data_IF_751584465629
#
_entry.id   IF_751584465629
#
_cell.length_a   1.000
_cell.length_b   1.000
_cell.length_c   1.000
_cell.angle_alpha   90.00
_cell.angle_beta   90.00
_cell.angle_gamma   90.00
#
_symmetry.space_group_name_H-M   'P 1'
#
loop_
_entity.id
_entity.type
_entity.pdbx_description
1 polymer ?
#
# COMPACT_ATOMS: atom_id res chain seq x y z
N UNK A 1 9.41 11.73 13.24
CA UNK A 1 9.33 9.90 13.03
C UNK A 1 8.31 9.67 14.01
N UNK A 2 7.55 9.82 15.06
CA UNK A 2 6.54 8.86 15.51
C UNK A 2 5.25 9.83 15.16
N UNK A 3 5.16 10.91 15.05
CA UNK A 3 3.85 11.70 14.74
C UNK A 3 3.53 11.22 13.08
N UNK A 4 4.46 11.04 12.36
CA UNK A 4 3.90 10.47 10.76
C UNK A 4 4.15 9.08 10.93
N UNK A 5 4.13 7.93 11.68
CA UNK A 5 4.03 7.05 11.56
C UNK A 5 3.11 6.41 12.21
N UNK A 6 2.41 7.37 13.45
CA UNK A 6 0.83 7.69 13.67
C UNK A 6 0.27 7.91 12.81
N UNK A 7 0.63 9.00 11.63
CA UNK A 7 -0.76 9.46 10.70
C UNK A 7 -0.63 8.59 9.89
N UNK A 8 0.35 7.45 9.30
CA UNK A 8 0.24 6.77 8.29
C UNK A 8 -0.69 5.49 8.97
N UNK A 9 -0.36 5.02 10.03
CA UNK A 9 -1.30 4.17 10.94
C UNK A 9 -2.36 4.04 10.94
N UNK A 10 -2.84 5.86 11.35
CA UNK A 10 -4.26 5.86 11.29
C UNK A 10 -5.19 5.86 10.16
N UNK A 11 -4.36 6.67 8.96
CA UNK A 11 -4.73 6.29 7.45
C UNK A 11 -4.71 5.27 7.02
N UNK A 12 -3.87 4.10 7.02
CA UNK A 12 -4.27 2.92 7.28
C UNK A 12 -5.37 1.84 7.69
N UNK A 13 -5.51 2.29 9.19
CA UNK A 13 -6.71 1.73 9.34
C UNK A 13 -8.10 2.72 9.19
N UNK A 14 -8.07 3.98 8.80
CA UNK A 14 -9.23 4.28 8.35
C UNK A 14 -9.45 3.36 6.92
N UNK A 15 -8.48 3.35 6.01
CA UNK A 15 -8.80 1.89 4.81
C UNK A 15 -8.99 0.60 5.64
N UNK A 16 -8.74 0.16 6.43
CA UNK A 16 -9.21 -1.02 7.01
C UNK A 16 -10.67 -0.97 7.33
N UNK A 17 -10.68 -0.04 7.69
CA UNK A 17 -12.16 0.45 8.47
C UNK A 17 -13.37 0.31 7.04
N UNK A 18 -13.07 1.25 5.86
CA UNK A 18 -13.51 1.57 4.64
C UNK A 18 -13.65 -0.34 4.00
N UNK A 19 -13.13 -0.62 3.96
CA UNK A 19 -12.79 -2.17 3.92
C UNK A 19 -13.62 -3.09 4.11
N UNK A 20 -13.57 -3.31 5.68
CA UNK A 20 -14.69 -4.14 6.61
C UNK A 20 -15.69 -3.50 6.04
N UNK A 21 -16.48 -2.22 6.18
CA UNK A 21 -17.28 -1.59 6.12
C UNK A 21 -17.96 -2.40 4.56
N UNK A 22 -16.96 -1.90 3.49
CA UNK A 22 -18.03 -1.96 1.93
C UNK A 22 -17.99 -4.00 1.97
N UNK A 23 -17.27 -4.67 2.53
CA UNK A 23 -17.37 -6.21 2.74
C UNK A 23 -18.73 -6.51 3.40
N UNK A 24 -19.08 -5.81 4.51
CA UNK A 24 -19.94 -6.05 5.85
C UNK A 24 -21.52 -5.27 4.74
N UNK A 25 -21.01 -4.42 4.33
CA UNK A 25 -22.26 -3.89 3.13
C UNK A 25 -23.03 -4.60 1.84
N UNK A 26 -21.74 -5.53 1.55
CA UNK A 26 -22.06 -5.53 0.00
C UNK A 26 -23.19 -6.91 -0.10
N UNK A 27 -23.91 -7.14 0.71
CA UNK A 27 -24.88 -7.98 0.90
C UNK A 27 -25.68 -7.32 0.43
N UNK A 28 -26.24 -5.86 0.81
CA UNK A 28 -27.36 -5.33 0.84
C UNK A 28 -27.66 -4.52 -0.59
N UNK A 29 -26.61 -3.77 -1.20
CA UNK A 29 -26.79 -3.17 -1.83
C UNK A 29 -26.87 -3.24 -3.78
N UNK A 30 -25.34 -4.36 -3.91
CA UNK A 30 -25.40 -4.63 -5.38
C UNK A 30 -24.57 -5.57 -5.80
N UNK A 31 -24.65 -7.00 -4.89
CA UNK A 31 -24.27 -8.14 -4.75
C UNK A 31 -22.77 -8.26 -4.72
N UNK A 32 -22.19 -9.26 -4.92
CA UNK A 32 -20.51 -9.65 -4.33
C UNK A 32 -19.63 -9.00 -4.46
N UNK A 33 -18.56 -8.92 -4.00
CA UNK A 33 -17.04 -8.37 -4.43
C UNK A 33 -16.78 -8.30 -6.11
N UNK A 34 -17.04 -9.19 -6.74
CA UNK A 34 -16.65 -9.90 -8.15
C UNK A 34 -17.95 -9.21 -8.95
N UNK A 35 -18.91 -9.25 -9.00
CA UNK A 35 -20.15 -8.04 -9.18
C UNK A 35 -19.90 -6.60 -9.36
N UNK A 36 -19.37 -6.30 -7.75
CA UNK A 36 -19.23 -4.73 -8.16
C UNK A 36 -17.70 -4.73 -8.62
N UNK A 37 -16.70 -4.90 -9.00
CA UNK A 37 -15.74 -5.34 -9.39
C UNK A 37 -15.57 -5.46 -11.43
N UNK A 38 -16.70 -6.55 -11.80
CA UNK A 38 -16.81 -6.50 -12.97
C UNK A 38 -17.75 -5.12 -13.65
N UNK A 39 -18.44 -4.20 -12.61
CA UNK A 39 -19.12 -3.06 -13.04
C UNK A 39 -18.06 -2.06 -13.27
N UNK A 40 -17.07 -1.91 -12.58
CA UNK A 40 -15.75 -0.77 -12.13
C UNK A 40 -15.26 -1.16 -13.39
N UNK A 41 -15.09 -2.70 -14.14
CA UNK A 41 -13.89 -2.69 -15.20
C UNK A 41 -14.55 -2.61 -16.70
N UNK A 42 -16.26 -1.97 -16.78
CA UNK A 42 -16.51 -1.81 -17.93
C UNK A 42 -16.60 -0.10 -18.00
N UNK A 43 -16.39 0.90 -16.52
CA UNK A 43 -16.29 2.11 -16.97
C UNK A 43 -14.85 2.69 -16.80
N UNK A 44 -14.82 3.50 -18.51
CA UNK A 44 -13.51 4.03 -18.69
C UNK A 44 -12.62 4.43 -17.72
N UNK A 45 -13.30 5.50 -16.88
CA UNK A 45 -12.42 6.08 -15.34
C UNK A 45 -12.61 4.48 -14.57
N UNK A 46 -12.99 3.55 -14.50
CA UNK A 46 -12.87 2.54 -13.71
C UNK A 46 -11.51 1.70 -13.96
N UNK A 47 -11.55 1.42 -15.37
CA UNK A 47 -10.24 0.86 -15.86
C UNK A 47 -8.91 1.57 -15.64
N UNK A 48 -8.91 2.92 -15.86
CA UNK A 48 -7.80 3.95 -15.14
C UNK A 48 -7.35 3.78 -14.08
N UNK A 49 -8.61 3.93 -13.04
CA UNK A 49 -7.91 3.97 -12.19
C UNK A 49 -7.33 2.75 -11.32
N UNK A 50 -7.98 1.65 -11.51
CA UNK A 50 -7.24 0.03 -11.47
C UNK A 50 -5.92 0.41 -12.27
N UNK A 51 -5.58 0.69 -13.18
CA UNK A 51 -4.57 0.69 -13.75
C UNK A 51 -3.56 1.44 -13.29
N UNK A 52 -3.99 2.82 -12.56
CA UNK A 52 -3.01 3.69 -11.30
C UNK A 52 -2.67 3.00 -10.73
N UNK A 53 -3.93 2.67 -9.61
CA UNK A 53 -3.73 1.68 -8.59
C UNK A 53 -2.12 0.70 -8.51
N UNK A 54 -2.69 0.06 -9.48
CA UNK A 54 -1.92 -1.55 -9.82
C UNK A 54 -0.39 -0.95 -10.20
N UNK A 55 -0.07 0.26 -11.12
CA UNK A 55 1.49 0.83 -11.74
C UNK A 55 1.58 1.25 -10.04
N UNK A 56 0.65 2.25 -9.34
CA UNK A 56 1.62 2.44 -7.77
C UNK A 56 2.17 1.03 -6.64
N UNK A 57 1.62 0.22 -7.24
CA UNK A 57 1.88 -1.04 -6.40
C UNK A 57 2.96 -1.33 -7.09
N UNK A 58 3.21 -1.51 -8.42
CA UNK A 58 4.56 -1.89 -8.57
C UNK A 58 5.75 -0.89 -8.62
N UNK A 59 5.48 0.29 -8.62
CA UNK A 59 6.60 1.32 -8.50
C UNK A 59 7.01 1.40 -6.71
N UNK A 60 5.87 1.19 -5.70
CA UNK A 60 5.91 0.72 -4.27
C UNK A 60 7.15 -0.19 -4.21
N UNK A 61 6.85 -1.67 -4.98
CA UNK A 61 7.32 -3.05 -4.81
C UNK A 61 8.99 -2.85 -4.87
N UNK A 62 8.94 -2.12 -6.35
CA UNK A 62 10.67 -1.49 -6.82
C UNK A 62 11.20 -0.51 -5.64
N UNK A 63 10.59 -0.08 -4.96
CA UNK A 63 10.88 1.15 -3.70
C UNK A 63 11.21 -0.15 -2.31
N UNK A 64 10.54 -0.79 -2.17
CA UNK A 64 10.92 -1.98 -1.30
C UNK A 64 11.94 -2.80 -1.36
N UNK A 65 11.94 -3.03 -2.94
CA UNK A 65 13.55 -3.96 -3.38
C UNK A 65 14.41 -3.35 -2.89
N UNK A 66 14.47 -1.89 -3.19
CA UNK A 66 15.67 -1.07 -3.29
C UNK A 66 16.39 -0.91 -1.66
N UNK A 67 14.96 -0.79 -1.00
CA UNK A 67 15.56 -0.28 0.53
C UNK A 67 16.12 -1.32 1.56
N UNK A 68 14.90 -2.72 1.03
CA UNK A 68 15.61 -4.00 1.66
C UNK A 68 16.88 -4.80 1.25
N UNK A 69 17.85 -5.00 2.36
CA UNK A 69 18.76 -5.78 1.77
C UNK A 69 18.85 -7.21 1.64
N UNK A 70 17.32 -7.96 1.76
CA UNK A 70 17.12 -9.39 1.51
C UNK A 70 15.87 -9.17 0.47
N UNK A 71 16.66 -9.89 -0.77
CA UNK A 71 15.33 -9.75 -1.46
C UNK A 71 14.15 -10.32 -1.10
N UNK A 72 14.04 -12.18 -0.09
CA UNK A 72 13.39 -12.60 0.16
C UNK A 72 12.40 -12.15 0.84
N UNK A 73 12.61 -10.71 2.08
CA UNK A 73 12.26 -9.75 2.76
C UNK A 73 11.21 -8.99 1.73
N UNK A 74 12.07 -8.49 1.12
CA UNK A 74 11.36 -7.69 -0.02
C UNK A 74 10.12 -8.16 -0.77
N UNK A 75 10.58 -9.29 -1.33
CA UNK A 75 9.21 -9.81 -1.62
C UNK A 75 8.01 -10.34 -1.14
N UNK A 76 8.13 -10.44 0.39
CA UNK A 76 7.30 -10.87 0.99
C UNK A 76 6.42 -9.72 1.82
N UNK A 77 6.93 -8.37 1.56
CA UNK A 77 6.59 -7.35 1.92
C UNK A 77 5.83 -6.64 -0.16
N UNK A 78 6.75 -6.99 -0.66
CA UNK A 78 5.76 -6.87 -2.04
C UNK A 78 4.90 -7.31 -2.42
N UNK A 79 5.36 -8.50 -2.24
CA UNK A 79 3.98 -9.43 -3.06
C UNK A 79 2.74 -9.34 -2.91
N UNK A 80 2.43 -9.36 -1.26
CA UNK A 80 1.06 -9.26 -0.93
C UNK A 80 0.60 -7.85 -1.37
N UNK A 81 1.04 -7.13 -1.70
CA UNK A 81 0.37 -5.61 -1.96
C UNK A 81 -0.60 -5.97 -3.04
N UNK A 82 -0.47 -6.56 -4.10
CA UNK A 82 -1.17 -6.83 -5.23
C UNK A 82 -2.36 -7.35 -4.93
N UNK A 83 -2.68 -8.05 -3.52
CA UNK A 83 -3.44 -8.34 -3.32
C UNK A 83 -4.28 -7.67 -1.54
N UNK A 84 -3.77 -7.28 -0.81
CA UNK A 84 -4.46 -6.17 0.10
C UNK A 84 -4.26 -5.37 0.37
N UNK A 85 -3.90 -4.47 -1.02
CA UNK A 85 -3.26 -3.13 -1.46
C UNK A 85 -2.86 -2.84 -0.24
N UNK A 86 -2.75 -0.82 -0.57
CA UNK A 86 -2.53 -0.07 0.74
C UNK A 86 -2.12 -0.23 2.03
N UNK A 87 -3.13 -1.05 2.61
CA UNK A 87 -3.10 -1.51 3.77
C UNK A 87 -1.60 -1.83 4.14
N UNK A 88 -1.71 -3.22 3.51
CA UNK A 88 -0.47 -3.68 3.67
C UNK A 88 0.90 -3.14 3.36
N UNK A 89 0.59 -1.91 2.38
CA UNK A 89 1.83 -0.90 2.37
C UNK A 89 2.08 -0.36 3.63
N UNK A 90 0.72 0.25 3.73
CA UNK A 90 0.70 1.15 4.86
C UNK A 90 1.39 0.55 6.33
N UNK A 91 1.15 -0.61 6.60
CA UNK A 91 1.67 -1.67 7.96
C UNK A 91 3.22 -1.46 7.38
N UNK A 92 4.18 -2.00 6.04
CA UNK A 92 5.40 -1.67 5.61
C UNK A 92 6.16 -0.38 6.06
N UNK A 93 5.04 0.77 5.62
CA UNK A 93 5.78 1.88 6.14
C UNK A 93 6.07 2.38 7.49
N UNK A 94 4.90 2.12 8.23
CA UNK A 94 5.11 2.13 9.83
C UNK A 94 5.94 1.31 10.36
N UNK A 95 6.61 -0.28 9.88
CA UNK A 95 7.45 -0.75 10.71
C UNK A 95 8.97 -0.33 10.10
N UNK A 96 9.08 0.24 8.74
CA UNK A 96 10.04 0.08 7.98
C UNK A 96 10.64 2.11 8.30
N UNK A 97 10.05 3.00 8.18
CA UNK A 97 9.99 4.15 8.39
C UNK A 97 11.21 4.89 8.76
N UNK A 98 11.67 4.25 10.66
CA UNK A 98 12.65 4.45 11.26
C UNK A 98 14.02 4.08 10.70
N UNK A 99 13.62 3.11 9.80
CA UNK A 99 15.03 2.66 9.02
C UNK A 99 15.56 3.16 8.30
N UNK A 100 14.33 3.34 7.25
CA UNK A 100 14.62 4.50 6.21
C UNK A 100 14.98 6.01 6.73
N UNK A 101 14.72 6.47 7.12
CA UNK A 101 14.82 7.79 7.63
C UNK A 101 16.68 7.91 8.31
N UNK A 102 16.77 6.61 8.85
CA UNK A 102 18.32 6.88 9.14
C UNK A 102 19.03 6.53 8.37
N UNK A 103 19.15 6.00 7.29
CA UNK A 103 19.65 5.76 5.87
C UNK A 103 19.42 7.20 4.89
N UNK A 104 18.54 7.74 5.10
CA UNK A 104 18.04 9.35 4.62
C UNK A 104 18.80 10.32 5.05
N UNK A 105 19.24 10.21 6.32
CA UNK A 105 19.69 11.26 7.11
C UNK A 105 21.44 11.42 7.57
N UNK A 106 21.72 10.33 6.81
CA UNK A 106 23.40 10.22 6.54
C UNK A 106 24.06 10.96 5.54
N UNK A 107 24.76 12.17 5.84
CA UNK A 107 25.26 12.70 4.48
C UNK A 107 25.94 12.12 3.75
N UNK A 108 25.70 11.99 2.29
CA UNK A 108 26.72 10.98 1.68
C UNK A 108 27.88 12.28 1.16
N UNK A 109 27.76 13.43 1.48
CA UNK A 109 29.62 13.88 1.38
C UNK A 109 30.87 13.39 2.30
N UNK A 110 31.90 13.44 1.23
CA UNK A 110 32.70 13.24 2.50
C UNK A 110 33.51 14.26 2.52
N UNK A 111 33.13 14.27 4.30
CA UNK A 111 33.27 15.28 4.99
C UNK A 111 34.82 15.74 4.93
N UNK A 112 35.49 16.97 4.35
CA UNK A 112 36.55 17.15 4.36
C UNK A 112 37.29 17.74 5.89
#
# INVERSE_FOLDING_TARGET
>A
MNVLRAAIGIIGLALLGLVLWAALSAHELHGSFLDQFAVVTTLPWGIVSLVDLYIGFLLFAVLVFLTERSWIIAALWAAPVFVLGNIWAALWFVIRLPHLAKQLSKPDWPTS
#
